data_IF_198542095704
#
_entry.id   IF_198542095704
#
_cell.length_a   1.000
_cell.length_b   1.000
_cell.length_c   1.000
_cell.angle_alpha   90.00
_cell.angle_beta   90.00
_cell.angle_gamma   90.00
#
_symmetry.space_group_name_H-M   'P 1'
#
loop_
_entity.id
_entity.type
_entity.pdbx_description
1 polymer ?
#
# COMPACT_ATOMS: atom_id res chain seq x y z
N UNK A 1 22.51 -15.08 -20.13
CA UNK A 1 21.35 -14.85 -20.74
C UNK A 1 21.10 -13.52 -19.18
N UNK A 2 21.10 -13.63 -17.67
CA UNK A 2 21.08 -12.70 -17.05
C UNK A 2 22.66 -11.65 -16.59
N UNK A 3 23.27 -11.69 -17.84
CA UNK A 3 24.31 -10.20 -17.39
C UNK A 3 23.50 -9.62 -18.46
N UNK A 4 22.86 -10.38 -19.51
CA UNK A 4 22.58 -9.17 -20.77
C UNK A 4 21.64 -8.32 -20.33
N UNK A 5 19.80 -9.40 -19.41
CA UNK A 5 19.37 -9.04 -18.81
C UNK A 5 19.32 -7.41 -17.69
N UNK A 6 20.25 -8.03 -16.84
CA UNK A 6 20.88 -6.62 -16.05
C UNK A 6 21.29 -5.68 -16.56
N UNK A 7 21.97 -5.91 -17.47
CA UNK A 7 22.70 -4.75 -18.46
C UNK A 7 21.53 -3.65 -19.18
N UNK A 8 20.62 -4.66 -19.59
CA UNK A 8 19.09 -3.60 -20.07
C UNK A 8 18.32 -2.76 -19.24
N UNK A 9 18.51 -3.89 -18.15
CA UNK A 9 17.26 -3.11 -17.22
C UNK A 9 18.26 -1.74 -16.08
N UNK A 10 19.60 -2.39 -16.26
CA UNK A 10 20.21 -0.86 -15.60
C UNK A 10 20.38 0.41 -16.85
N UNK A 11 19.41 -0.10 -17.95
CA UNK A 11 19.39 0.97 -18.95
C UNK A 11 18.35 2.02 -18.06
N UNK A 12 17.23 1.19 -17.77
CA UNK A 12 16.23 2.15 -17.09
C UNK A 12 15.75 2.15 -15.89
N UNK A 13 16.82 1.94 -15.14
CA UNK A 13 16.80 1.19 -13.71
C UNK A 13 17.86 2.25 -13.41
N UNK A 14 17.77 3.80 -12.81
CA UNK A 14 18.97 4.40 -12.16
C UNK A 14 19.69 3.91 -11.13
N UNK A 15 21.06 3.78 -10.88
CA UNK A 15 21.61 3.15 -9.90
C UNK A 15 20.98 3.46 -8.40
N UNK A 16 20.50 4.89 -7.90
CA UNK A 16 19.65 5.09 -6.95
C UNK A 16 18.49 4.53 -6.86
N UNK A 17 17.88 4.33 -7.61
CA UNK A 17 16.23 3.16 -8.02
C UNK A 17 16.84 1.67 -7.62
N UNK A 18 18.12 1.26 -8.26
CA UNK A 18 18.59 0.09 -8.28
C UNK A 18 18.83 -0.10 -6.75
N UNK A 19 19.75 0.48 -6.27
CA UNK A 19 20.17 0.21 -4.33
C UNK A 19 19.04 0.53 -3.12
N UNK A 20 17.72 1.04 -4.18
CA UNK A 20 16.33 1.21 -3.11
C UNK A 20 16.07 0.15 -3.07
N UNK A 21 15.91 -0.57 -4.60
CA UNK A 21 15.45 -2.26 -5.10
C UNK A 21 15.87 -3.10 -4.13
N UNK A 22 17.04 -3.14 -4.29
CA UNK A 22 17.87 -3.69 -3.18
C UNK A 22 18.54 -4.05 -1.80
N UNK A 23 18.04 -2.63 -1.26
CA UNK A 23 18.02 -2.13 -0.02
C UNK A 23 16.43 -2.49 0.51
N UNK A 24 15.59 -2.85 0.10
CA UNK A 24 14.13 -3.41 0.49
C UNK A 24 13.99 -4.69 0.02
N UNK A 25 14.78 -5.29 -0.47
CA UNK A 25 14.84 -6.76 -1.14
C UNK A 25 13.74 -7.14 -1.76
N UNK A 26 13.62 -6.39 -2.76
CA UNK A 26 12.63 -6.41 -3.73
C UNK A 26 12.66 -7.15 -4.78
N UNK A 27 11.24 -7.51 -5.60
CA UNK A 27 11.74 -8.51 -6.62
C UNK A 27 10.60 -7.35 -8.07
N UNK A 28 11.50 -7.80 -9.02
CA UNK A 28 10.80 -7.70 -10.19
C UNK A 28 10.26 -8.17 -11.00
N UNK A 29 8.95 -8.64 -11.48
CA UNK A 29 8.53 -9.98 -11.68
C UNK A 29 7.57 -9.62 -13.10
N UNK A 30 7.68 -9.96 -14.20
CA UNK A 30 6.53 -9.86 -15.15
C UNK A 30 6.76 -9.19 -16.59
N UNK A 31 6.06 -8.11 -16.90
CA UNK A 31 5.68 -7.58 -18.08
C UNK A 31 6.86 -6.98 -18.76
N UNK A 32 7.97 -6.20 -17.65
CA UNK A 32 8.51 -5.42 -18.05
C UNK A 32 9.86 -6.11 -18.55
N UNK A 33 10.17 -7.54 -17.85
CA UNK A 33 11.56 -8.43 -18.71
C UNK A 33 10.79 -8.92 -19.32
N UNK A 34 9.71 -9.51 -19.88
CA UNK A 34 9.06 -9.69 -21.39
C UNK A 34 9.86 -8.74 -22.22
N UNK A 35 9.67 -7.64 -22.50
CA UNK A 35 9.39 -6.24 -23.03
C UNK A 35 11.02 -6.04 -23.30
N UNK A 36 11.95 -6.30 -22.81
CA UNK A 36 13.31 -6.46 -22.76
C UNK A 36 13.81 -7.36 -23.17
N UNK A 37 13.06 -8.36 -23.86
CA UNK A 37 13.52 -10.20 -24.22
C UNK A 37 13.29 -9.70 -25.58
N UNK A 38 11.93 -9.06 -25.21
CA UNK A 38 11.37 -8.86 -27.31
C UNK A 38 11.56 -7.42 -28.02
N UNK A 39 12.47 -6.61 -27.07
CA UNK A 39 12.47 -5.04 -27.24
C UNK A 39 11.58 -4.57 -27.41
N UNK A 40 10.39 -4.65 -27.17
CA UNK A 40 9.06 -3.51 -26.89
C UNK A 40 9.47 -2.75 -25.91
N UNK A 41 8.86 -1.42 -25.78
CA UNK A 41 8.74 -0.34 -24.52
C UNK A 41 7.84 -1.30 -23.59
N UNK A 42 9.13 -0.48 -22.31
CA UNK A 42 8.40 -1.02 -21.33
C UNK A 42 7.05 0.27 -20.73
N UNK A 43 5.93 -0.30 -20.39
CA UNK A 43 5.10 0.71 -19.64
C UNK A 43 5.26 0.51 -18.39
N UNK A 44 5.45 -0.53 -18.02
CA UNK A 44 5.37 0.46 -16.19
C UNK A 44 6.73 -1.38 -15.36
N UNK A 45 6.80 -0.95 -14.65
CA UNK A 45 7.91 -2.01 -13.51
C UNK A 45 7.07 -2.52 -12.43
N UNK A 46 6.84 -3.45 -12.52
CA UNK A 46 5.93 -4.40 -11.05
C UNK A 46 7.07 -5.04 -10.16
N UNK A 47 6.88 -4.14 -9.11
CA UNK A 47 7.83 -4.57 -8.06
C UNK A 47 7.03 -5.24 -6.95
N UNK A 48 7.26 -6.42 -6.30
CA UNK A 48 6.96 -7.08 -5.40
C UNK A 48 8.23 -7.05 -4.01
N UNK A 49 7.20 -7.86 -2.77
CA UNK A 49 8.22 -7.06 -1.61
C UNK A 49 7.87 -8.92 -1.01
N UNK A 50 8.88 -9.15 -0.55
CA UNK A 50 9.21 -10.38 0.52
C UNK A 50 7.93 -10.40 1.88
N UNK A 51 7.89 -9.40 2.42
CA UNK A 51 7.33 -9.34 2.98
C UNK A 51 6.63 -7.76 3.43
N UNK A 52 5.31 -7.65 4.28
CA UNK A 52 4.95 -6.41 4.58
C UNK A 52 5.54 -5.34 5.61
N UNK A 53 6.94 -5.42 6.08
CA UNK A 53 7.69 -4.69 6.73
C UNK A 53 8.88 -4.11 5.94
N UNK A 54 9.24 -4.55 4.64
CA UNK A 54 10.17 -4.50 3.86
C UNK A 54 9.36 -3.38 2.94
N UNK A 55 7.88 -3.31 2.49
CA UNK A 55 7.00 -2.66 1.63
C UNK A 55 6.66 -1.28 2.72
N UNK A 56 6.32 -1.81 4.03
CA UNK A 56 5.70 -0.28 4.60
C UNK A 56 7.33 0.41 4.48
N UNK A 57 8.56 -0.10 5.13
CA UNK A 57 10.02 0.77 4.89
C UNK A 57 10.30 1.88 3.74
N UNK A 58 10.24 0.33 2.87
CA UNK A 58 9.96 1.11 1.39
C UNK A 58 9.41 2.92 1.00
N UNK A 59 8.15 2.64 1.59
CA UNK A 59 7.16 3.91 1.69
C UNK A 59 7.45 5.04 2.81
N UNK A 60 7.94 4.41 3.45
CA UNK A 60 8.51 5.37 4.80
C UNK A 60 10.29 6.09 4.09
N UNK A 61 11.07 5.15 3.17
CA UNK A 61 11.88 5.87 2.84
C UNK A 61 11.71 6.96 1.44
N UNK A 62 10.76 6.63 0.34
CA UNK A 62 9.66 7.21 -0.07
C UNK A 62 9.56 8.92 -0.03
N UNK A 63 9.30 8.59 1.12
CA UNK A 63 8.53 9.77 1.62
C UNK A 63 9.82 10.53 2.27
N UNK A 64 11.18 9.88 2.62
CA UNK A 64 11.86 10.89 3.48
C UNK A 64 11.84 10.43 4.98
N UNK A 65 11.19 9.72 5.42
CA UNK A 65 10.97 10.32 6.95
C UNK A 65 12.59 9.19 7.35
N UNK A 66 13.04 8.38 6.74
CA UNK A 66 14.12 7.59 6.72
C UNK A 66 15.04 8.31 8.15
N UNK A 67 15.34 9.67 7.68
CA UNK A 67 16.37 10.55 8.56
C UNK A 67 16.32 10.63 9.97
N UNK A 68 14.86 10.64 10.35
CA UNK A 68 14.40 10.61 11.98
C UNK A 68 13.85 9.02 12.56
N UNK A 69 14.81 7.62 11.98
CA UNK A 69 14.92 6.65 12.89
C UNK A 69 16.13 6.52 13.31
N UNK A 70 16.58 6.48 14.79
CA UNK A 70 17.81 5.90 15.12
C UNK A 70 18.55 4.72 14.19
N UNK A 71 19.10 4.85 13.89
CA UNK A 71 20.71 3.73 13.33
C UNK A 71 21.02 2.62 13.98
N UNK A 72 20.12 2.21 14.91
CA UNK A 72 20.29 1.17 15.40
C UNK A 72 18.83 0.17 15.07
N UNK A 73 18.25 0.74 14.48
CA UNK A 73 17.31 -0.21 13.75
C UNK A 73 17.20 -0.84 12.22
N UNK A 74 18.30 -0.09 12.12
CA UNK A 74 19.08 -0.82 10.67
C UNK A 74 19.77 -1.89 10.51
N UNK A 75 19.42 -3.39 9.72
CA UNK A 75 20.52 -3.97 9.77
C UNK A 75 21.85 -4.00 9.32
N UNK A 76 23.25 -4.06 10.11
CA UNK A 76 24.18 -3.67 10.00
C UNK A 76 24.81 -4.33 8.66
N UNK A 77 24.07 -4.94 8.14
CA UNK A 77 24.80 -5.50 6.36
C UNK A 77 24.19 -4.39 5.42
N UNK A 78 23.70 -4.02 5.28
CA UNK A 78 23.27 -2.90 4.50
C UNK A 78 24.57 -1.91 3.83
N UNK A 79 25.45 -1.90 3.83
CA UNK A 79 26.73 -1.05 3.36
C UNK A 79 25.86 0.29 2.81
N UNK A 80 25.28 0.75 2.97
CA UNK A 80 24.54 1.96 2.34
C UNK A 80 25.28 3.44 2.78
N UNK A 81 25.83 3.92 2.15
CA UNK A 81 26.96 5.09 2.32
C UNK A 81 25.61 6.37 2.41
N UNK A 82 26.34 6.90 3.35
CA UNK A 82 25.22 8.13 3.90
C UNK A 82 24.95 9.18 2.75
N UNK A 83 26.04 9.42 1.82
CA UNK A 83 25.97 10.14 0.99
C UNK A 83 24.90 9.79 -0.40
N UNK A 84 24.19 9.11 -0.19
CA UNK A 84 23.26 8.23 -1.43
C UNK A 84 21.35 8.34 -0.68
N UNK A 85 21.78 8.80 0.89
CA UNK A 85 20.52 8.57 1.51
C UNK A 85 20.13 9.94 1.48
N UNK A 86 20.13 10.89 0.61
CA UNK A 86 19.43 12.30 0.49
C UNK A 86 18.74 12.43 -0.79
N UNK A 87 18.34 11.31 -1.73
CA UNK A 87 17.50 11.84 -3.03
C UNK A 87 16.81 10.56 -3.23
N UNK A 88 16.54 10.05 -2.79
CA UNK A 88 15.71 8.86 -3.23
C UNK A 88 14.41 9.52 -3.80
N UNK A 89 14.57 10.15 -4.95
CA UNK A 89 12.96 11.14 -5.89
C UNK A 89 12.75 10.12 -6.50
N UNK A 90 11.47 10.33 -5.54
CA UNK A 90 10.04 9.53 -6.45
C UNK A 90 8.64 10.09 -5.90
N UNK A 91 8.49 10.72 -7.58
CA UNK A 91 7.09 11.15 -7.46
C UNK A 91 6.12 10.60 -7.66
N UNK A 92 5.12 10.18 -6.19
CA UNK A 92 3.84 9.62 -6.41
C UNK A 92 3.04 9.94 -7.46
N UNK A 93 2.52 8.54 -7.87
CA UNK A 93 1.31 9.29 -8.52
C UNK A 93 0.20 8.88 -8.65
N UNK A 94 -0.23 7.48 -8.01
CA UNK A 94 -1.76 7.52 -7.36
C UNK A 94 -1.31 5.66 -6.68
N UNK A 95 -2.64 5.46 -5.90
CA UNK A 95 -2.18 4.14 -5.29
C UNK A 95 -3.99 3.57 -5.57
N UNK A 96 -3.75 2.07 -5.54
CA UNK A 96 -5.12 1.61 -4.94
C UNK A 96 -5.33 0.09 -4.31
N UNK A 97 -6.45 -0.59 -4.05
CA UNK A 97 -5.91 -1.45 -2.95
C UNK A 97 -4.87 -2.20 -3.10
N UNK A 98 -4.15 -2.41 -3.87
CA UNK A 98 -3.35 -3.75 -4.46
C UNK A 98 -1.81 -3.15 -4.74
N UNK A 99 -1.98 -2.34 -4.79
CA UNK A 99 -0.59 -0.97 -5.55
C UNK A 99 0.05 0.35 -5.10
N UNK A 100 0.91 0.64 -4.99
CA UNK A 100 1.45 2.37 -5.12
C UNK A 100 2.27 2.51 -5.84
N UNK A 101 1.95 3.39 -6.76
CA UNK A 101 2.70 3.62 -8.33
C UNK A 101 3.37 5.02 -8.07
N UNK A 102 4.92 4.63 -8.56
CA UNK A 102 5.39 6.06 -8.17
C UNK A 102 6.37 5.88 -9.36
N UNK A 103 6.75 7.28 -9.92
CA UNK A 103 7.83 7.69 -10.81
C UNK A 103 9.11 8.09 -10.22
N UNK A 104 10.48 7.13 -10.60
CA UNK A 104 11.85 7.96 -9.96
C UNK A 104 11.81 9.24 -11.06
N UNK A 105 12.26 9.95 -10.06
CA UNK A 105 13.08 11.82 -10.75
C UNK A 105 14.10 10.93 -11.86
N UNK A 106 14.21 11.83 -12.77
CA UNK A 106 15.18 11.37 -13.58
C UNK A 106 15.40 9.81 -14.98
N UNK A 107 13.69 9.68 -14.49
CA UNK A 107 13.62 8.33 -15.24
C UNK A 107 12.17 8.64 -15.73
N UNK A 108 11.73 8.36 -16.94
CA UNK A 108 10.34 7.88 -17.63
C UNK A 108 9.35 6.99 -16.95
N UNK A 109 9.92 5.29 -16.55
CA UNK A 109 10.10 4.37 -16.09
C UNK A 109 8.54 4.71 -14.52
N UNK A 110 7.71 3.94 -14.77
CA UNK A 110 6.88 3.82 -14.29
C UNK A 110 6.85 2.45 -13.18
N UNK A 111 6.84 2.46 -11.77
CA UNK A 111 7.42 1.60 -10.85
C UNK A 111 5.76 1.29 -9.94
N UNK A 112 5.20 0.17 -10.31
CA UNK A 112 4.07 0.28 -9.20
C UNK A 112 4.00 -0.83 -7.97
N UNK A 113 4.87 -0.44 -6.96
CA UNK A 113 4.95 -1.06 -5.58
C UNK A 113 3.28 -1.85 -4.98
N UNK A 114 3.53 -3.52 -5.61
CA UNK A 114 2.27 -4.27 -5.54
C UNK A 114 2.13 -4.75 -3.99
N UNK A 115 1.15 -4.72 -3.38
CA UNK A 115 1.03 -4.89 -2.13
C UNK A 115 0.45 -6.07 -1.86
N UNK A 116 -0.92 -6.43 -2.25
CA UNK A 116 -1.83 -7.61 -1.99
C UNK A 116 -1.58 -8.54 -1.28
N UNK A 117 -0.34 -8.83 -1.84
CA UNK A 117 0.33 -10.48 -1.32
C UNK A 117 1.63 -10.29 -1.28
N UNK A 118 2.42 -10.71 -0.49
CA UNK A 118 3.66 -11.02 -0.14
C UNK A 118 4.35 -12.21 -0.42
N UNK A 119 5.65 -12.18 -0.92
CA UNK A 119 5.86 -13.31 -1.59
C UNK A 119 7.45 -14.08 -1.30
N UNK A 120 7.88 -15.41 -0.77
CA UNK A 120 8.91 -15.19 -0.08
C UNK A 120 9.95 -15.31 -1.20
N UNK A 121 9.78 -16.08 -2.69
CA UNK A 121 10.89 -15.55 -3.95
C UNK A 121 9.61 -15.42 -4.93
N UNK A 122 10.52 -15.04 -5.75
CA UNK A 122 9.91 -14.71 -7.59
C UNK A 122 9.25 -15.86 -7.78
N UNK A 123 9.53 -17.25 -7.72
CA UNK A 123 8.45 -18.50 -8.10
C UNK A 123 7.28 -18.24 -7.72
N UNK A 124 6.77 -17.83 -6.19
CA UNK A 124 5.79 -17.93 -5.74
C UNK A 124 5.29 -17.07 -6.31
N UNK A 125 5.45 -15.82 -7.10
CA UNK A 125 4.45 -14.73 -7.51
C UNK A 125 4.71 -15.08 -9.12
N UNK A 126 4.99 -15.92 -9.45
CA UNK A 126 4.60 -16.77 -11.10
C UNK A 126 2.88 -17.69 -10.84
N UNK A 127 2.84 -18.07 -9.39
CA UNK A 127 1.39 -18.76 -9.46
C UNK A 127 0.13 -17.81 -9.80
N UNK A 128 0.47 -16.60 -9.42
CA UNK A 128 -0.58 -15.47 -9.38
C UNK A 128 -0.35 -15.12 -11.10
N UNK A 129 0.00 -15.43 -11.64
CA UNK A 129 0.54 -15.00 -14.05
C UNK A 129 -0.59 -15.62 -14.37
N UNK A 130 -1.11 -14.75 -15.28
CA UNK A 130 -1.80 -15.49 -16.30
C UNK A 130 -1.24 -16.55 -17.33
N UNK A 131 -0.24 -16.07 -17.68
CA UNK A 131 0.39 -16.21 -19.23
C UNK A 131 1.72 -16.46 -19.01
N UNK A 132 2.77 -18.03 -19.16
CA UNK A 132 3.83 -18.35 -18.82
C UNK A 132 4.97 -17.61 -19.50
N UNK A 133 4.89 -16.63 -20.38
CA UNK A 133 5.38 -15.57 -21.14
C UNK A 133 5.70 -14.74 -20.71
N UNK A 134 5.04 -14.22 -18.88
CA UNK A 134 5.63 -13.71 -17.93
C UNK A 134 6.00 -13.56 -16.64
N UNK A 135 6.20 -15.02 -16.48
CA UNK A 135 7.06 -16.04 -15.20
C UNK A 135 8.17 -15.38 -15.49
N UNK A 136 8.77 -14.23 -15.83
CA UNK A 136 10.49 -14.16 -15.55
C UNK A 136 10.60 -13.03 -14.65
N UNK A 137 11.27 -13.21 -13.94
CA UNK A 137 11.79 -12.52 -12.59
C UNK A 137 13.07 -11.78 -11.96
N UNK A 138 13.57 -10.63 -11.77
CA UNK A 138 14.69 -10.57 -11.39
C UNK A 138 14.37 -10.42 -9.53
N UNK A 139 14.97 -11.17 -8.92
CA UNK A 139 15.36 -10.58 -7.10
C UNK A 139 16.63 -9.85 -7.02
N UNK A 140 16.53 -8.74 -6.57
CA UNK A 140 17.35 -7.83 -5.93
C UNK A 140 18.35 -7.69 -4.67
N UNK A 141 17.56 -8.56 -4.08
CA UNK A 141 18.64 -9.08 -3.01
C UNK A 141 19.72 -10.31 -3.04
N UNK A 142 19.27 -10.92 -3.69
CA UNK A 142 19.73 -12.48 -4.33
C UNK A 142 20.66 -11.76 -6.00
N UNK A 143 20.73 -10.77 -6.32
CA UNK A 143 20.87 -10.64 -7.75
C UNK A 143 21.14 -11.70 -8.19
N UNK A 144 19.49 -12.37 -8.81
CA UNK A 144 19.26 -13.68 -9.21
C UNK A 144 18.12 -12.97 -10.21
N UNK A 145 18.22 -14.02 -11.66
CA UNK A 145 17.51 -13.17 -12.60
C UNK A 145 16.55 -15.49 -12.58
N UNK A 146 15.54 -15.14 -12.38
CA UNK A 146 14.11 -16.01 -12.38
C UNK A 146 13.69 -16.81 -13.79
N UNK A 147 13.82 -17.68 -14.38
CA UNK A 147 13.05 -17.77 -15.17
C UNK A 147 12.06 -18.82 -15.19
N UNK A 148 10.89 -19.55 -15.48
CA UNK A 148 10.10 -19.96 -15.79
C UNK A 148 10.40 -20.97 -16.65
N UNK A 149 10.66 -22.09 -16.64
CA UNK A 149 11.17 -23.30 -17.56
C UNK A 149 10.58 -23.43 -18.56
N UNK A 150 9.27 -23.20 -19.37
CA UNK A 150 8.81 -22.82 -20.31
C UNK A 150 8.66 -21.72 -21.21
N UNK A 151 9.12 -20.25 -20.24
CA UNK A 151 8.93 -19.57 -20.67
C UNK A 151 9.74 -18.83 -21.68
N UNK A 152 11.24 -18.88 -21.50
CA UNK A 152 11.51 -18.85 -23.05
C UNK A 152 11.17 -19.49 -24.00
N UNK A 153 10.55 -21.16 -24.38
CA UNK A 153 10.23 -21.22 -25.41
C UNK A 153 9.11 -20.62 -26.01
N UNK A 154 8.36 -20.66 -25.10
CA UNK A 154 6.85 -19.93 -25.30
C UNK A 154 6.87 -18.61 -25.69
N UNK A 155 7.85 -17.43 -25.57
CA UNK A 155 8.52 -16.42 -26.21
C UNK A 155 8.42 -16.20 -27.06
N UNK A 156 9.73 -17.38 -27.44
CA UNK A 156 10.55 -17.68 -28.82
C UNK A 156 9.68 -18.03 -29.86
N UNK A 157 8.71 -18.88 -29.16
CA UNK A 157 7.31 -19.33 -30.17
C UNK A 157 6.27 -18.15 -30.87
N UNK A 158 6.15 -16.79 -29.28
CA UNK A 158 5.01 -16.20 -29.68
C UNK A 158 3.47 -16.98 -29.35
N UNK A 159 3.51 -17.70 -28.65
CA UNK A 159 2.39 -18.48 -28.17
C UNK A 159 1.95 -18.43 -26.69
N UNK A 160 0.92 -17.79 -26.58
CA UNK A 160 0.05 -17.80 -25.18
C UNK A 160 -0.24 -19.16 -24.54
N UNK A 161 0.45 -19.82 -23.17
CA UNK A 161 -0.23 -20.78 -22.49
C UNK A 161 -0.36 -20.63 -20.95
N UNK A 162 -1.59 -20.66 -20.96
CA UNK A 162 -2.29 -20.40 -19.17
C UNK A 162 -1.90 -20.93 -18.37
N UNK A 163 -1.66 -20.00 -17.28
CA UNK A 163 -1.22 -20.63 -16.04
C UNK A 163 -2.90 -21.30 -15.80
N UNK A 164 -2.64 -22.27 -14.75
CA UNK A 164 -3.79 -22.91 -14.04
C UNK A 164 -3.84 -21.85 -12.72
N UNK A 165 -3.01 -21.46 -12.34
CA UNK A 165 -3.37 -21.07 -10.81
C UNK A 165 -4.20 -18.95 -11.39
N UNK A 166 -4.09 -18.68 -12.53
CA UNK A 166 -4.78 -17.60 -12.73
C UNK A 166 -5.84 -17.58 -11.63
N UNK A 167 -5.31 -15.85 -10.63
CA UNK A 167 -7.11 -15.34 -9.88
C UNK A 167 -7.75 -14.73 -10.87
N UNK A 168 -7.59 -13.95 -11.85
CA UNK A 168 -7.96 -13.34 -12.35
C UNK A 168 -8.40 -13.33 -13.91
N UNK A 169 -9.17 -14.50 -14.30
CA UNK A 169 -9.34 -15.25 -15.57
C UNK A 169 -9.91 -14.58 -16.47
N UNK A 170 -10.73 -13.63 -15.88
CA UNK A 170 -11.74 -12.41 -17.06
C UNK A 170 -10.38 -11.61 -17.75
N UNK A 171 -9.85 -10.78 -16.91
CA UNK A 171 -8.68 -9.97 -17.37
C UNK A 171 -7.98 -11.09 -18.17
N UNK A 172 -7.71 -12.16 -18.06
CA UNK A 172 -6.65 -12.36 -18.45
C UNK A 172 -7.07 -13.20 -20.49
N UNK A 173 -8.98 -13.02 -20.59
CA UNK A 173 -9.14 -13.01 -21.65
C UNK A 173 -9.37 -12.14 -22.50
N UNK A 174 -9.33 -10.85 -21.58
CA UNK A 174 -9.22 -9.55 -22.23
C UNK A 174 -8.18 -8.94 -22.83
N UNK A 175 -6.84 -9.79 -22.17
CA UNK A 175 -5.67 -9.91 -22.08
C UNK A 175 -5.20 -10.41 -23.42
N UNK A 176 -5.64 -11.29 -23.79
CA UNK A 176 -5.19 -12.32 -24.99
C UNK A 176 -5.22 -11.24 -26.78
N UNK A 177 -6.31 -10.33 -26.86
CA UNK A 177 -6.06 -9.43 -27.85
C UNK A 177 -5.08 -8.57 -27.64
N UNK A 178 -4.86 -7.85 -26.65
CA UNK A 178 -3.37 -7.24 -26.46
C UNK A 178 -2.17 -8.13 -26.66
N UNK A 179 -1.87 -9.43 -26.40
CA UNK A 179 -0.74 -10.03 -27.11
C UNK A 179 -0.98 -10.87 -28.64
N UNK A 180 -2.09 -10.49 -29.00
CA UNK A 180 -2.37 -10.93 -30.35
C UNK A 180 -2.01 -9.88 -30.96
N UNK A 181 -2.26 -8.96 -30.74
CA UNK A 181 -1.41 -7.27 -31.61
C UNK A 181 -0.15 -7.32 -31.64
N UNK A 182 0.03 -7.94 -30.20
CA UNK A 182 1.99 -8.08 -30.29
C UNK A 182 2.57 -9.35 -31.50
N UNK A 183 1.43 -10.04 -31.67
CA UNK A 183 1.78 -10.96 -32.47
C UNK A 183 2.42 -12.69 -31.84
N UNK A 184 1.67 -12.95 -30.80
CA UNK A 184 1.13 -14.18 -30.07
C UNK A 184 0.09 -14.89 -30.53
N UNK A 185 0.03 -16.28 -30.08
CA UNK A 185 -0.72 -16.86 -30.86
C UNK A 185 -1.27 -17.88 -29.01
N UNK A 186 -2.83 -18.15 -29.11
CA UNK A 186 -3.16 -18.68 -28.51
C UNK A 186 -3.74 -19.88 -28.95
N UNK A 187 -3.65 -21.21 -28.28
CA UNK A 187 -4.06 -22.24 -29.11
C UNK A 187 -5.60 -22.66 -28.46
N UNK A 188 -6.46 -23.69 -29.16
CA UNK A 188 -7.94 -23.76 -29.16
C UNK A 188 -7.62 -24.19 -27.58
N UNK A 189 -7.10 -25.36 -27.26
CA UNK A 189 -7.04 -25.90 -26.11
C UNK A 189 -7.51 -24.74 -24.85
N UNK A 190 -5.94 -24.07 -24.88
CA UNK A 190 -5.59 -22.91 -23.87
C UNK A 190 -6.99 -21.64 -24.33
N UNK A 191 -7.29 -21.50 -24.59
CA UNK A 191 -8.89 -20.69 -25.29
C UNK A 191 -9.65 -21.73 -24.54
N UNK A 192 -10.33 -22.83 -24.91
CA UNK A 192 -10.83 -23.43 -24.01
C UNK A 192 -10.84 -23.51 -22.51
N UNK A 193 -9.48 -24.13 -22.12
CA UNK A 193 -9.35 -23.60 -20.28
C UNK A 193 -9.47 -22.36 -19.79
N UNK A 194 -8.99 -21.38 -20.34
CA UNK A 194 -9.34 -19.94 -20.31
C UNK A 194 -10.93 -19.92 -20.13
N UNK A 195 -11.80 -20.25 -20.81
CA UNK A 195 -13.14 -20.24 -20.81
C UNK A 195 -13.94 -20.57 -19.74
N UNK A 196 -13.19 -22.28 -19.51
CA UNK A 196 -13.76 -23.17 -18.56
C UNK A 196 -13.50 -22.52 -17.27
N UNK A 197 -12.48 -21.65 -17.22
CA UNK A 197 -12.72 -21.25 -15.85
C UNK A 197 -12.92 -20.25 -15.42
N UNK A 198 -13.42 -19.20 -16.55
CA UNK A 198 -14.07 -18.10 -16.24
C UNK A 198 -15.49 -18.29 -15.74
N UNK A 199 -16.12 -19.14 -17.02
CA UNK A 199 -17.37 -20.03 -16.49
C UNK A 199 -17.36 -20.67 -14.92
N UNK A 200 -16.58 -20.77 -14.04
CA UNK A 200 -16.75 -20.84 -12.78
C UNK A 200 -16.91 -19.53 -11.87
N UNK A 201 -16.86 -18.23 -12.32
CA UNK A 201 -17.12 -17.09 -11.90
C UNK A 201 -18.68 -16.75 -12.14
N UNK A 202 -18.89 -16.23 -10.72
CA UNK A 202 -20.41 -15.62 -10.58
C UNK A 202 -19.82 -13.98 -10.33
N UNK A 203 -20.98 -13.56 -10.94
CA UNK A 203 -21.27 -11.86 -11.29
C UNK A 203 -22.44 -11.70 -10.62
N UNK A 204 -22.94 -10.99 -9.97
CA UNK A 204 -24.05 -10.67 -9.45
C UNK A 204 -24.22 -8.93 -9.03
N UNK A 205 -23.19 -8.26 -9.19
CA UNK A 205 -22.79 -6.85 -9.14
C UNK A 205 -22.12 -6.39 -10.07
N UNK A 206 -21.64 -5.04 -10.48
CA UNK A 206 -20.63 -4.60 -11.26
C UNK A 206 -19.42 -4.57 -10.41
N UNK A 207 -19.21 -4.40 -9.15
CA UNK A 207 -18.10 -4.64 -7.97
C UNK A 207 -17.58 -6.32 -8.32
N UNK A 208 -18.58 -7.38 -8.37
CA UNK A 208 -17.96 -8.34 -9.02
C UNK A 208 -17.04 -8.46 -9.99
N UNK A 209 -17.52 -7.96 -11.26
CA UNK A 209 -17.12 -7.84 -12.19
C UNK A 209 -15.49 -7.16 -12.20
N UNK A 210 -15.67 -6.14 -11.53
CA UNK A 210 -14.73 -5.03 -11.44
C UNK A 210 -13.50 -5.86 -10.92
N UNK A 211 -13.85 -6.33 -9.38
CA UNK A 211 -12.77 -7.33 -9.13
C UNK A 211 -11.97 -8.24 -9.74
N UNK A 212 -12.39 -8.59 -11.45
CA UNK A 212 -12.08 -9.57 -11.62
C UNK A 212 -11.03 -8.88 -12.97
N UNK A 213 -11.69 -7.55 -13.44
CA UNK A 213 -11.02 -7.01 -14.64
C UNK A 213 -9.88 -5.70 -13.66
N UNK A 214 -9.96 -5.34 -12.69
CA UNK A 214 -8.90 -4.68 -11.79
C UNK A 214 -7.54 -5.12 -11.64
N UNK A 215 -7.42 -7.07 -11.94
CA UNK A 215 -6.65 -7.63 -11.88
C UNK A 215 -5.46 -7.77 -10.57
N UNK A 216 -4.58 -7.89 -10.69
CA UNK A 216 -3.27 -7.43 -9.65
C UNK A 216 -3.25 -6.44 -9.20
N UNK A 217 -3.84 -5.05 -10.12
CA UNK A 217 -2.70 -3.82 -9.48
C UNK A 217 -4.58 -2.73 -9.03
N UNK A 218 -5.81 -3.73 -9.37
CA UNK A 218 -6.75 -3.06 -8.66
C UNK A 218 -7.27 -1.67 -9.11
N UNK A 219 -6.69 -1.37 -10.76
CA UNK A 219 -6.92 0.38 -11.31
C UNK A 219 -7.59 0.74 -11.51
N UNK A 220 -8.71 0.15 -11.88
CA UNK A 220 -10.29 0.28 -12.36
C UNK A 220 -10.96 0.86 -11.37
N UNK A 221 -11.56 1.95 -11.60
CA UNK A 221 -12.86 2.60 -10.70
C UNK A 221 -14.11 1.99 -11.62
N UNK A 222 -14.71 1.06 -11.01
CA UNK A 222 -16.05 0.34 -11.75
C UNK A 222 -17.20 0.98 -11.84
N UNK A 223 -17.06 2.88 -10.82
CA UNK A 223 -18.32 3.55 -11.65
C UNK A 223 -17.18 4.43 -12.84
N UNK A 224 -16.64 4.10 -13.02
CA UNK A 224 -16.20 5.15 -14.02
C UNK A 224 -16.18 3.88 -15.58
N UNK A 225 -16.59 2.72 -15.58
CA UNK A 225 -16.61 2.10 -16.72
C UNK A 225 -18.20 1.61 -16.53
N UNK A 226 -18.92 1.77 -15.22
CA UNK A 226 -20.39 0.72 -15.36
C UNK A 226 -20.72 2.20 -14.40
N UNK A 227 -22.47 2.22 -14.87
CA UNK A 227 -23.63 2.71 -14.31
C UNK A 227 -23.89 2.05 -12.85
N UNK A 228 -23.34 2.30 -12.04
CA UNK A 228 -23.37 1.46 -10.86
C UNK A 228 -25.16 2.06 -10.11
N UNK A 229 -25.59 2.81 -10.32
CA UNK A 229 -27.14 3.23 -10.16
C UNK A 229 -28.03 2.22 -11.01
N UNK A 230 -27.77 1.46 -11.51
CA UNK A 230 -28.75 0.63 -12.82
C UNK A 230 -28.55 -0.35 -11.93
N UNK A 231 -30.00 -1.47 -12.29
CA UNK A 231 -29.74 -2.66 -11.90
C UNK A 231 -28.74 -3.51 -12.88
N UNK A 232 -28.02 -4.42 -12.13
CA UNK A 232 -26.88 -5.39 -12.31
C UNK A 232 -26.96 -5.96 -14.27
N UNK A 233 -26.76 -5.88 -14.97
CA UNK A 233 -27.08 -6.38 -16.27
C UNK A 233 -25.52 -7.14 -16.36
N UNK A 234 -25.59 -8.37 -17.51
CA UNK A 234 -24.73 -8.87 -17.93
C UNK A 234 -24.09 -8.27 -19.64
N UNK A 235 -25.05 -7.80 -20.28
CA UNK A 235 -25.08 -7.47 -21.28
C UNK A 235 -24.45 -6.14 -21.72
N UNK A 236 -24.28 -5.35 -20.21
CA UNK A 236 -24.06 -3.87 -20.04
C UNK A 236 -22.40 -4.53 -19.69
N UNK A 237 -22.30 -5.18 -18.89
CA UNK A 237 -21.28 -5.55 -19.02
C UNK A 237 -20.45 -6.00 -20.41
N UNK A 238 -21.06 -6.53 -21.14
CA UNK A 238 -20.58 -7.31 -22.23
C UNK A 238 -20.10 -5.88 -23.15
N UNK A 239 -21.16 -5.28 -23.26
CA UNK A 239 -20.97 -3.97 -24.14
C UNK A 239 -19.69 -2.98 -23.85
N UNK A 240 -19.53 -2.57 -22.45
CA UNK A 240 -18.54 -2.50 -21.64
C UNK A 240 -17.44 -2.90 -21.83
N UNK A 241 -17.15 -3.81 -21.15
CA UNK A 241 -15.77 -4.73 -21.90
C UNK A 241 -15.14 -4.65 -23.05
N UNK A 242 -16.20 -5.01 -24.32
CA UNK A 242 -15.86 -4.81 -25.52
C UNK A 242 -15.10 -3.87 -26.12
N UNK A 243 -15.79 -2.67 -25.59
CA UNK A 243 -14.98 -0.88 -25.94
C UNK A 243 -14.40 -0.98 -24.57
N UNK A 244 -13.49 -1.51 -24.09
CA UNK A 244 -12.50 -0.98 -23.00
C UNK A 244 -11.51 -0.83 -23.89
N UNK A 245 -10.28 -0.10 -23.90
CA UNK A 245 -8.72 0.16 -24.11
C UNK A 245 -8.18 0.30 -23.00
N UNK A 246 -7.96 -1.41 -22.82
CA UNK A 246 -7.56 -1.48 -21.25
C UNK A 246 -5.69 -0.59 -21.08
N UNK A 247 -4.98 -0.45 -21.91
CA UNK A 247 -3.47 -0.13 -22.13
C UNK A 247 -4.07 1.77 -22.11
N UNK A 248 -4.99 2.61 -22.50
CA UNK A 248 -5.89 3.78 -21.33
C UNK A 248 -6.17 3.89 -20.15
N UNK A 249 -6.95 2.92 -19.57
CA UNK A 249 -7.30 2.88 -18.36
C UNK A 249 -6.16 2.12 -17.30
N UNK A 250 -5.01 1.87 -17.86
CA UNK A 250 -4.22 2.00 -17.35
C UNK A 250 -3.02 3.06 -17.21
N UNK A 251 -3.20 3.78 -17.71
CA UNK A 251 -2.34 5.07 -17.62
C UNK A 251 -2.63 6.03 -16.87
N UNK A 252 -1.71 6.04 -16.00
CA UNK A 252 -1.76 6.67 -14.91
C UNK A 252 -1.51 8.38 -14.93
N UNK A 253 -3.15 8.90 -14.83
CA UNK A 253 -3.00 10.13 -14.84
C UNK A 253 -2.13 11.15 -13.87
N UNK A 254 -1.30 11.36 -14.04
CA UNK A 254 0.15 12.24 -13.69
C UNK A 254 -0.16 13.37 -13.07
N UNK A 255 -1.42 13.96 -12.20
CA UNK A 255 -1.31 15.05 -12.37
C UNK A 255 -1.69 14.88 -10.33
N UNK A 256 -0.68 14.31 -9.37
CA UNK A 256 -1.07 14.17 -7.69
C UNK A 256 -0.25 14.91 -7.19
N UNK A 257 -0.50 15.70 -6.31
CA UNK A 257 0.84 16.75 -5.65
C UNK A 257 1.17 15.71 -4.30
N UNK A 258 2.38 16.15 -3.65
CA UNK A 258 2.95 15.09 -2.74
C UNK A 258 1.60 15.31 -1.12
N UNK A 259 1.02 16.31 -1.25
CA UNK A 259 -0.04 16.08 0.33
C UNK A 259 -1.18 14.82 0.20
N UNK A 260 -1.65 14.52 -1.37
CA UNK A 260 -1.99 12.96 -1.14
C UNK A 260 -1.31 12.03 -1.13
N UNK A 261 0.21 12.11 -1.09
CA UNK A 261 1.02 10.84 -0.51
C UNK A 261 0.69 10.43 1.27
N UNK A 262 0.71 11.53 1.34
CA UNK A 262 0.90 11.72 3.15
C UNK A 262 -0.40 10.71 3.27
N UNK A 263 -1.97 11.21 2.95
CA UNK A 263 -2.76 10.37 2.82
C UNK A 263 -3.05 8.86 2.64
N UNK A 264 -2.65 9.02 1.47
CA UNK A 264 -2.41 7.56 0.74
C UNK A 264 -1.13 6.34 2.04
N UNK A 265 -0.25 7.40 2.26
CA UNK A 265 0.60 6.48 3.34
C UNK A 265 -0.33 5.58 4.52
N UNK A 266 -0.91 6.70 5.21
CA UNK A 266 -2.14 6.32 5.95
C UNK A 266 -2.93 5.34 5.93
N UNK A 267 -3.56 5.02 4.51
CA UNK A 267 -4.53 4.34 4.08
C UNK A 267 -4.16 3.35 4.07
N UNK A 268 -2.66 3.08 3.87
CA UNK A 268 -1.84 1.56 3.29
C UNK A 268 -1.69 1.14 4.17
N UNK A 269 -1.15 1.95 5.41
CA UNK A 269 -0.51 1.63 6.54
C UNK A 269 -1.26 1.06 7.59
N UNK A 270 -2.16 2.08 7.96
CA UNK A 270 -3.02 2.02 9.16
C UNK A 270 -3.99 0.80 8.72
N UNK A 271 -4.77 0.99 7.60
CA UNK A 271 -5.66 0.25 7.34
C UNK A 271 -7.22 0.17 7.97
N UNK A 272 -7.42 -0.90 8.18
CA UNK A 272 -7.92 -1.82 8.95
C UNK A 272 -7.78 -1.44 10.70
N UNK A 273 -6.60 -1.03 10.36
CA UNK A 273 -6.05 -1.05 12.47
C UNK A 273 -6.68 0.45 12.82
N UNK A 274 -6.54 1.03 11.58
CA UNK A 274 -6.92 2.97 12.21
C UNK A 274 -8.23 2.81 13.00
N UNK A 275 -9.13 1.88 12.71
CA UNK A 275 -10.76 1.72 13.69
C UNK A 275 -10.48 1.49 14.97
N UNK A 276 -8.99 0.56 15.39
CA UNK A 276 -8.67 -0.25 16.25
C UNK A 276 -7.95 0.72 17.40
N UNK A 277 -7.10 2.02 16.75
CA UNK A 277 -6.83 2.62 17.67
C UNK A 277 -6.72 2.91 18.03
N UNK A 278 -6.40 3.39 19.60
CA UNK A 278 -7.54 4.00 20.98
C UNK A 278 -7.15 5.58 20.83
N UNK A 279 -8.22 6.05 21.55
CA UNK A 279 -8.24 7.50 21.60
C UNK A 279 -7.44 7.73 23.03
N UNK A 280 -6.58 8.87 23.33
CA UNK A 280 -6.07 8.97 24.43
C UNK A 280 -5.22 10.34 24.63
N UNK A 281 -5.85 10.21 25.88
CA UNK A 281 -5.68 11.70 26.32
C UNK A 281 -4.32 11.60 27.56
N UNK A 282 -3.28 13.06 27.61
CA UNK A 282 -2.59 13.08 28.62
C UNK A 282 -3.03 14.20 30.13
N UNK A 283 -3.26 13.54 31.13
CA UNK A 283 -3.59 14.36 32.26
C UNK A 283 -2.21 14.66 32.96
N UNK A 284 -2.35 15.00 34.06
CA UNK A 284 -1.80 14.90 35.74
C UNK A 284 -2.41 14.37 36.68
N UNK A 285 -1.69 13.26 37.22
CA UNK A 285 -2.19 13.05 38.20
C UNK A 285 -1.27 13.70 39.34
N UNK A 286 -2.35 14.51 40.32
CA UNK A 286 -1.78 14.94 41.41
C UNK A 286 -2.48 14.91 42.53
N UNK A 287 -2.05 14.27 43.60
CA UNK A 287 -2.65 13.83 44.92
C UNK A 287 -3.50 13.20 44.76
N UNK A 288 -3.49 11.79 43.46
CA UNK A 288 -4.69 11.24 43.43
C UNK A 288 -5.95 11.78 42.36
N UNK A 289 -5.93 12.61 41.72
CA UNK A 289 -7.10 13.16 41.11
C UNK A 289 -6.19 13.52 40.40
N UNK A 290 -6.82 13.06 38.86
CA UNK A 290 -6.86 13.29 37.56
C UNK A 290 -7.37 14.25 36.80
N UNK A 291 -6.15 15.72 36.47
CA UNK A 291 -6.05 16.81 36.50
C UNK A 291 -5.84 17.52 34.76
N UNK A 292 -6.52 18.14 34.04
CA UNK A 292 -5.96 18.59 33.44
C UNK A 292 -4.67 19.55 32.66
N UNK A 293 -4.23 18.66 32.05
CA UNK A 293 -2.91 19.94 31.46
C UNK A 293 -3.04 20.94 31.27
N UNK A 294 -4.06 21.84 30.82
CA UNK A 294 -4.45 23.11 30.54
C UNK A 294 -5.12 23.84 31.61
N UNK A 295 -6.30 23.35 32.02
CA UNK A 295 -7.05 23.87 32.98
C UNK A 295 -6.82 22.89 34.67
N UNK A 296 -5.72 23.10 35.70
CA UNK A 296 -5.59 22.01 36.60
C UNK A 296 -6.60 22.30 37.50
N UNK A 297 -7.31 22.98 37.29
CA UNK A 297 -8.73 23.12 37.79
C UNK A 297 -10.23 21.87 37.66
N UNK A 298 -9.59 21.78 36.20
CA UNK A 298 -10.64 20.95 35.40
C UNK A 298 -9.89 19.03 36.05
N UNK A 299 -11.07 18.38 36.62
CA UNK A 299 -10.55 16.84 37.27
C UNK A 299 -11.84 16.21 36.23
N UNK A 300 -10.69 15.01 35.89
CA UNK A 300 -11.56 13.94 34.90
C UNK A 300 -11.51 12.95 35.83
N UNK A 301 -12.83 12.17 35.78
CA UNK A 301 -12.88 11.01 36.37
C UNK A 301 -13.27 9.79 35.40
N UNK A 302 -12.64 8.27 35.84
CA UNK A 302 -12.86 7.05 35.30
C UNK A 302 -14.50 6.93 35.25
N UNK A 303 -15.01 6.25 34.45
CA UNK A 303 -16.53 6.43 33.73
C UNK A 303 -17.13 7.03 33.38
N UNK A 304 -16.75 8.51 33.57
CA UNK A 304 -17.93 9.48 33.22
C UNK A 304 -17.57 10.46 32.38
N UNK A 305 -19.00 10.91 31.33
CA UNK A 305 -18.55 12.04 30.38
C UNK A 305 -17.61 13.35 30.94
N UNK A 306 -17.19 13.72 29.79
CA UNK A 306 -16.26 15.13 30.59
C UNK A 306 -16.59 16.12 28.98
N UNK A 307 -17.09 17.13 29.52
CA UNK A 307 -17.30 17.78 28.25
C UNK A 307 -16.51 19.22 28.29
N UNK A 308 -16.61 20.20 27.59
CA UNK A 308 -15.27 21.41 27.65
C UNK A 308 -16.69 22.54 28.20
N UNK A 309 -15.71 23.20 29.02
CA UNK A 309 -16.04 24.23 29.36
C UNK A 309 -16.48 25.68 28.42
N UNK A 310 -16.29 25.61 27.50
CA UNK A 310 -15.77 26.67 26.17
C UNK A 310 -14.94 25.94 25.17
N UNK A 311 -15.54 26.45 24.07
CA UNK A 311 -15.52 25.91 23.09
C UNK A 311 -13.81 26.94 22.67
N UNK A 312 -12.51 26.33 22.01
CA UNK A 312 -11.23 27.91 22.25
C UNK A 312 -11.66 28.63 20.31
N UNK A 313 -11.11 29.11 20.23
CA UNK A 313 -11.08 30.31 18.94
C UNK A 313 -11.62 29.37 17.35
N UNK A 314 -11.28 28.31 17.85
CA UNK A 314 -11.14 27.14 16.39
C UNK A 314 -12.75 26.14 16.24
N UNK A 315 -13.14 26.23 17.31
CA UNK A 315 -14.11 25.71 17.72
C UNK A 315 -13.69 24.12 18.14
N UNK A 316 -12.85 24.19 18.79
CA UNK A 316 -12.29 22.68 19.63
C UNK A 316 -12.78 23.03 21.28
N UNK A 317 -13.17 21.53 21.57
CA UNK A 317 -13.46 21.12 22.90
C UNK A 317 -12.71 20.51 23.52
N UNK A 318 -12.43 19.17 23.89
CA UNK A 318 -11.89 18.43 24.98
C UNK A 318 -10.84 17.52 23.53
N UNK A 319 -9.73 18.00 23.77
CA UNK A 319 -8.58 17.46 22.95
C UNK A 319 -7.84 16.13 23.44
N UNK A 320 -7.76 15.01 22.17
CA UNK A 320 -7.19 13.42 22.06
C UNK A 320 -6.34 13.43 21.21
N UNK A 321 -5.55 12.19 21.25
CA UNK A 321 -5.16 11.48 20.03
C UNK A 321 -5.31 10.31 19.50
N UNK A 322 -5.08 10.09 18.24
CA UNK A 322 -5.58 8.48 17.99
C UNK A 322 -4.61 7.97 18.00
N UNK A 323 -4.06 6.56 18.53
CA UNK A 323 -2.91 5.90 18.01
C UNK A 323 -1.61 6.42 18.58
N UNK A 324 -2.01 7.93 18.90
CA UNK A 324 -0.11 8.78 19.90
C UNK A 324 -0.75 9.22 21.08
N UNK A 325 0.53 8.80 21.92
CA UNK A 325 0.15 9.85 22.80
C UNK A 325 0.99 10.95 22.94
N UNK A 326 0.27 12.47 23.40
CA UNK A 326 0.50 13.77 23.52
C UNK A 326 1.96 13.94 24.31
N UNK A 327 2.88 14.72 23.59
CA UNK A 327 4.00 14.59 23.74
C UNK A 327 4.57 15.74 25.13
N UNK A 328 3.64 16.62 25.38
CA UNK A 328 3.98 17.86 26.03
C UNK A 328 3.60 17.98 27.52
N UNK A 329 2.43 17.63 27.73
CA UNK A 329 1.42 17.96 29.11
C UNK A 329 0.98 16.94 29.79
N UNK A 330 1.49 16.13 30.94
CA UNK A 330 1.02 15.44 32.02
C UNK A 330 2.05 14.37 32.27
N UNK A 331 1.88 13.82 33.70
CA UNK A 331 2.58 12.22 33.58
C UNK A 331 1.52 11.32 33.62
N UNK A 332 0.68 11.38 32.84
CA UNK A 332 -0.43 10.13 32.78
C UNK A 332 -1.15 9.95 31.58
N UNK A 333 -1.75 8.73 31.08
CA UNK A 333 -2.38 8.66 29.89
C UNK A 333 -3.58 8.10 30.03
N UNK A 334 -4.55 8.52 29.40
CA UNK A 334 -5.98 8.16 29.71
C UNK A 334 -6.22 7.48 28.69
N UNK A 335 -6.78 6.15 28.27
CA UNK A 335 -7.87 5.81 27.31
C UNK A 335 -9.39 6.86 27.35
N UNK A 336 -9.40 7.15 26.39
CA UNK A 336 -10.89 7.95 26.22
C UNK A 336 -11.65 7.52 24.77
N UNK A 337 -12.98 7.97 24.75
CA UNK A 337 -14.17 7.97 23.90
C UNK A 337 -14.77 8.92 23.60
N UNK A 338 -14.68 9.24 22.14
CA UNK A 338 -15.30 10.47 21.97
C UNK A 338 -16.44 10.40 21.72
N UNK A 339 -17.33 11.20 22.64
CA UNK A 339 -18.74 11.67 22.63
C UNK A 339 -19.61 11.31 21.11
N UNK A 340 -19.04 12.20 20.25
CA UNK A 340 -19.40 12.23 19.01
C UNK A 340 -18.03 12.25 17.85
N UNK A 341 -17.41 10.81 17.69
CA UNK A 341 -16.64 11.01 16.69
C UNK A 341 -16.56 11.49 15.18
N UNK A 342 -17.55 11.53 14.75
CA UNK A 342 -17.96 12.66 13.38
C UNK A 342 -17.69 14.22 13.53
N UNK A 343 -17.39 14.79 14.62
CA UNK A 343 -17.23 16.26 14.84
C UNK A 343 -16.10 16.36 15.63
N UNK A 344 -14.68 16.21 14.72
CA UNK A 344 -13.83 16.50 15.19
C UNK A 344 -13.09 18.29 14.29
N UNK A 345 -12.48 18.70 15.21
CA UNK A 345 -11.73 20.10 14.38
C UNK A 345 -10.54 20.04 14.45
N UNK A 346 -9.37 18.89 14.48
CA UNK A 346 -8.17 19.48 14.39
C UNK A 346 -7.85 18.13 13.41
N UNK A 347 -6.29 18.52 12.96
CA UNK A 347 -5.49 17.41 12.18
C UNK A 347 -5.61 16.02 12.27
N UNK A 348 -5.11 15.12 11.92
CA UNK A 348 -5.27 13.35 11.81
C UNK A 348 -4.76 12.82 12.97
N UNK A 349 -4.18 13.21 13.86
CA UNK A 349 -3.21 12.81 14.73
C UNK A 349 -3.92 13.32 16.47
N UNK A 350 -4.48 14.60 16.29
CA UNK A 350 -4.77 15.79 17.37
C UNK A 350 -6.72 15.66 16.99
N UNK A 351 -7.41 15.19 17.78
CA UNK A 351 -8.87 16.07 17.81
C UNK A 351 -8.99 16.68 18.62
N UNK A 352 -9.91 17.69 18.23
CA UNK A 352 -10.57 18.47 19.58
C UNK A 352 -12.51 18.15 19.11
N UNK A 353 -13.03 17.65 20.43
CA UNK A 353 -14.45 16.84 20.06
C UNK A 353 -15.02 18.23 21.22
N UNK A 354 -15.89 18.52 20.23
CA UNK A 354 -17.17 19.29 20.68
C UNK A 354 -17.74 19.05 21.94
N UNK A 355 -18.25 18.07 21.20
CA UNK A 355 -19.62 17.19 22.98
C UNK A 355 -19.15 16.41 24.08
N UNK A 356 -17.17 16.14 23.82
CA UNK A 356 -16.43 16.30 25.02
C UNK A 356 -16.27 14.56 24.63
N UNK A 357 -15.54 13.66 25.96
CA UNK A 357 -15.34 12.31 25.76
C UNK A 357 -15.50 11.85 26.95
N UNK A 358 -15.65 10.47 26.65
CA UNK A 358 -16.09 9.69 27.75
C UNK A 358 -14.52 8.85 28.43
N UNK A 359 -14.30 8.96 29.54
CA UNK A 359 -12.53 8.64 30.05
C UNK A 359 -13.02 7.40 30.40
N UNK A 360 -12.68 6.23 29.92
CA UNK A 360 -12.55 4.56 29.66
C UNK A 360 -11.80 4.27 31.27
N UNK A 361 -10.75 4.34 31.15
CA UNK A 361 -9.52 3.92 31.62
C UNK A 361 -8.03 4.65 31.79
N UNK A 362 -7.33 4.21 33.25
CA UNK A 362 -6.09 5.10 33.27
C UNK A 362 -5.21 4.10 32.68
N UNK A 363 -4.22 4.41 31.54
CA UNK A 363 -3.45 3.61 31.35
C UNK A 363 -2.08 3.59 32.07
N UNK A 364 -1.59 2.07 32.51
CA UNK A 364 -0.84 1.43 33.32
C UNK A 364 0.58 1.85 33.57
N UNK A 365 0.44 2.51 32.44
CA UNK A 365 1.84 3.25 32.01
C UNK A 365 2.45 4.57 31.96
N UNK A 366 3.20 5.37 32.02
CA UNK A 366 4.06 6.80 32.03
C UNK A 366 4.79 6.41 30.72
N UNK A 367 5.34 5.53 30.25
CA UNK A 367 6.75 5.68 29.38
C UNK A 367 5.67 5.57 28.24
N UNK A 368 6.19 6.33 26.96
CA UNK A 368 5.99 5.71 25.39
C UNK A 368 5.82 5.00 24.96
N UNK A 369 7.45 3.86 25.48
CA UNK A 369 7.34 2.92 24.97
C UNK A 369 6.30 1.54 25.76
N UNK A 370 6.38 1.74 27.21
CA UNK A 370 5.45 1.27 27.75
C UNK A 370 3.70 1.29 26.80
N UNK A 371 3.50 2.49 26.36
CA UNK A 371 2.55 2.47 25.61
C UNK A 371 2.06 2.14 23.88
N UNK A 372 3.59 1.67 23.53
CA UNK A 372 3.60 1.28 21.93
C UNK A 372 3.89 -0.35 22.29
N UNK A 373 4.11 -0.99 23.46
CA UNK A 373 4.26 -2.28 23.75
C UNK A 373 2.58 -2.69 23.95
N UNK A 374 1.94 -1.80 24.81
CA UNK A 374 0.60 -2.10 24.98
C UNK A 374 -0.45 -2.16 23.62
N UNK A 375 -0.17 -1.29 22.68
CA UNK A 375 -0.67 -1.46 21.29
C UNK A 375 -0.10 -2.70 20.81
N UNK A 376 0.87 -3.11 20.70
CA UNK A 376 1.35 -4.67 19.93
C UNK A 376 0.67 -6.02 20.91
N UNK A 377 0.64 -5.55 22.27
CA UNK A 377 0.27 -6.59 22.96
C UNK A 377 -1.03 -6.93 23.07
N UNK A 378 -1.42 -5.71 23.78
CA UNK A 378 -2.97 -5.79 24.18
C UNK A 378 -4.04 -5.37 23.05
N UNK A 379 -3.88 -4.60 22.13
CA UNK A 379 -4.34 -4.22 21.36
C UNK A 379 -4.18 -4.76 20.05
N UNK A 380 -3.33 -5.58 19.40
CA UNK A 380 -2.91 -6.71 19.00
C UNK A 380 -2.40 -5.87 17.36
N UNK A 381 -1.90 -4.63 17.70
CA UNK A 381 -1.57 -3.72 16.45
C UNK A 381 0.06 -4.01 16.33
N UNK A 382 -0.24 -4.19 14.48
CA UNK A 382 1.26 -4.96 14.06
C UNK A 382 2.33 -4.24 14.34
N UNK A 383 3.45 -4.54 14.42
CA UNK A 383 4.29 -3.57 14.74
C UNK A 383 5.17 -3.01 13.48
N UNK A 384 4.85 -2.80 12.28
CA UNK A 384 5.04 -2.43 11.22
C UNK A 384 3.93 -1.12 11.46
N UNK A 385 2.66 -1.07 12.09
CA UNK A 385 2.08 0.06 12.57
C UNK A 385 2.50 1.04 13.67
N UNK A 386 2.61 0.53 14.16
CA UNK A 386 3.28 1.22 15.74
C UNK A 386 4.84 1.51 15.56
N UNK A 387 5.47 1.24 14.59
CA UNK A 387 6.63 1.58 13.80
C UNK A 387 6.31 3.04 13.24
N UNK A 388 5.10 3.37 12.46
CA UNK A 388 4.66 4.20 11.85
C UNK A 388 4.27 5.13 12.72
N UNK A 389 3.32 4.98 13.59
CA UNK A 389 2.98 5.65 14.71
C UNK A 389 3.70 6.40 15.22
N UNK A 390 5.13 6.06 16.25
CA UNK A 390 6.39 6.18 16.29
C UNK A 390 6.85 7.58 15.41
N UNK A 391 7.03 7.50 14.49
CA UNK A 391 7.51 7.99 13.22
C UNK A 391 6.64 9.33 13.16
N UNK A 392 4.71 9.17 13.16
CA UNK A 392 4.32 10.57 13.13
C UNK A 392 4.37 11.86 14.32
N UNK A 393 5.12 11.22 15.42
CA UNK A 393 5.09 11.74 16.33
C UNK A 393 6.11 12.49 16.53
N UNK A 394 7.43 11.98 15.56
CA UNK A 394 8.43 12.68 15.39
C UNK A 394 8.21 14.23 14.53
N UNK A 395 7.22 14.30 14.16
CA UNK A 395 6.56 15.24 13.22
C UNK A 395 5.56 16.47 13.83
#
# INVERSE_FOLDING_TARGET
MKNVIVKELKKHIPQNTWDFLKAHKCMLVGGALTSILTKKDINDFDIYFKDRDSFVLSLMDVQGIKDKLPLEEYPEDVGINQQYLDSYDFNYLCHTEKSVTFRPKYTEGVFQFIHQNFYKNVEEVFNDFDFTINMIGYDFELDELVVHPEAMLHLAQRILVTNSGTKYPLISVLRVNKYQDRGYKISKKEMVKLLLTVSKLEFNSYEDVGKHIGGLYGTLNVAEIFDTTKEFSIDEVIEQLSGLDFDALNSVKTDVRSAMFDDALKQIILGEHHSKLPYVKRVHLINGELRSAWDRSYKYVVGEAHYPKELNSYGAGVYCHKGIPDRHYGNTLLEVEPLNPKENTLNEVKFGYKEGVLVKQILPFSTEEGYYTWLEEAKEIPSDVVKYLKLLKGN
#
